data_IF_222267728328
#
_entry.id   IF_222267728328
#
_cell.length_a   1.000
_cell.length_b   1.000
_cell.length_c   1.000
_cell.angle_alpha   90.00
_cell.angle_beta   90.00
_cell.angle_gamma   90.00
#
_symmetry.space_group_name_H-M   'P 1'
#
loop_
_entity.id
_entity.type
_entity.pdbx_description
1 polymer ?
#
# COMPACT_ATOMS: atom_id res chain seq x y z
N UNK A 1 21.19 -0.38 24.32
CA UNK A 1 19.57 -1.86 24.37
C UNK A 1 18.62 -0.85 23.56
N UNK A 2 17.58 -1.40 23.27
CA UNK A 2 16.46 -0.94 22.57
C UNK A 2 15.54 -0.95 23.73
N UNK A 3 15.59 0.38 24.76
CA UNK A 3 14.44 0.01 25.80
C UNK A 3 13.07 0.79 25.05
N UNK A 4 12.01 0.64 25.86
CA UNK A 4 10.77 0.94 25.48
C UNK A 4 10.37 2.80 26.03
N UNK A 5 10.98 2.66 27.29
CA UNK A 5 11.01 3.78 28.08
C UNK A 5 11.67 5.14 27.90
N UNK A 6 12.68 5.19 26.86
CA UNK A 6 13.57 6.07 25.93
C UNK A 6 12.75 6.12 25.00
N UNK A 7 12.56 7.66 25.20
CA UNK A 7 11.74 8.40 24.63
C UNK A 7 11.90 8.32 22.68
N UNK A 8 13.52 8.28 22.74
CA UNK A 8 13.66 8.22 21.09
C UNK A 8 13.27 7.06 20.42
N UNK A 9 13.14 5.93 21.46
CA UNK A 9 12.63 4.31 20.40
C UNK A 9 11.21 4.94 21.08
N UNK A 10 10.37 5.61 21.87
CA UNK A 10 9.18 5.49 21.48
C UNK A 10 8.72 6.23 20.41
N UNK A 11 9.33 6.94 19.72
CA UNK A 11 9.28 8.17 18.83
C UNK A 11 9.29 7.97 17.82
N UNK A 12 10.60 6.87 17.46
CA UNK A 12 10.65 5.95 16.21
C UNK A 12 9.55 4.82 16.56
N UNK A 13 9.20 4.44 17.53
CA UNK A 13 7.82 3.01 17.24
C UNK A 13 6.31 3.99 16.76
N UNK A 14 6.54 5.05 17.14
CA UNK A 14 4.98 5.01 16.33
C UNK A 14 4.93 6.02 14.88
N UNK A 15 6.64 6.71 14.84
CA UNK A 15 6.61 7.10 12.91
C UNK A 15 6.36 5.21 12.49
N UNK A 16 7.41 4.61 12.81
CA UNK A 16 7.08 3.31 12.23
C UNK A 16 5.70 2.35 12.09
N UNK A 17 5.29 2.59 13.06
CA UNK A 17 3.15 2.14 13.11
C UNK A 17 3.17 3.06 12.37
N UNK A 18 2.90 4.24 11.83
CA UNK A 18 2.07 4.99 10.94
C UNK A 18 3.00 4.82 9.31
N UNK A 19 3.89 4.15 9.09
CA UNK A 19 4.33 4.18 7.91
C UNK A 19 3.42 2.99 6.74
N UNK A 20 2.93 2.10 7.70
CA UNK A 20 2.21 1.14 6.61
C UNK A 20 0.76 1.37 6.68
N UNK A 21 0.18 2.23 7.55
CA UNK A 21 -1.26 2.80 7.07
C UNK A 21 -1.36 4.21 5.94
N UNK A 22 0.36 4.57 6.41
CA UNK A 22 0.35 5.77 5.23
C UNK A 22 0.55 4.94 3.77
N UNK A 23 1.92 4.12 3.75
CA UNK A 23 1.83 3.83 2.36
C UNK A 23 0.93 2.99 2.12
N UNK A 24 -0.27 1.96 2.61
CA UNK A 24 -1.15 1.89 1.69
C UNK A 24 -1.89 2.85 1.49
N UNK A 25 -2.94 3.52 2.07
CA UNK A 25 -3.81 4.61 1.94
C UNK A 25 -2.98 5.43 0.71
N UNK A 26 -1.75 5.48 0.57
CA UNK A 26 -1.46 6.03 -0.98
C UNK A 26 -1.81 5.09 -1.84
N UNK A 27 -1.48 3.77 -1.58
CA UNK A 27 -1.59 2.63 -2.44
C UNK A 27 -2.84 2.29 -2.93
N UNK A 28 -3.67 2.84 -2.27
CA UNK A 28 -5.12 2.23 -1.92
C UNK A 28 -5.79 3.45 -3.54
N UNK A 29 -5.32 4.48 -2.86
CA UNK A 29 -5.67 6.25 -3.75
C UNK A 29 -5.44 6.18 -5.14
N UNK A 30 -3.88 5.35 -5.08
CA UNK A 30 -3.14 5.52 -6.62
C UNK A 30 -4.23 4.27 -7.59
N UNK A 31 -4.64 3.11 -6.76
CA UNK A 31 -5.37 2.33 -7.55
C UNK A 31 -6.57 2.95 -7.69
N UNK A 32 -7.15 3.78 -7.10
CA UNK A 32 -8.93 4.50 -7.07
C UNK A 32 -8.85 5.11 -8.45
N UNK A 33 -7.31 5.68 -8.77
CA UNK A 33 -7.60 6.78 -9.58
C UNK A 33 -7.40 6.40 -10.82
N UNK A 34 -6.26 5.44 -11.20
CA UNK A 34 -5.82 4.29 -12.17
C UNK A 34 -7.74 3.80 -12.57
N UNK A 35 -7.98 3.04 -11.70
CA UNK A 35 -9.72 2.52 -12.10
C UNK A 35 -10.48 3.41 -12.68
N UNK A 36 -10.59 4.94 -11.86
CA UNK A 36 -11.78 5.70 -12.51
C UNK A 36 -10.81 5.79 -14.28
N UNK A 37 -10.07 6.12 -14.01
CA UNK A 37 -9.05 6.45 -15.65
C UNK A 37 -9.43 5.62 -16.76
N UNK A 38 -9.56 4.11 -16.22
CA UNK A 38 -9.94 2.99 -17.14
C UNK A 38 -11.28 2.64 -17.11
N UNK A 39 -12.22 3.01 -16.19
CA UNK A 39 -14.07 3.24 -15.90
C UNK A 39 -14.10 4.30 -17.23
N UNK A 40 -13.46 5.50 -17.05
CA UNK A 40 -13.42 6.92 -18.15
C UNK A 40 -13.24 6.57 -19.72
N UNK A 41 -12.53 5.60 -19.66
CA UNK A 41 -12.18 5.63 -21.32
C UNK A 41 -12.93 3.93 -21.44
N UNK A 42 -13.04 3.08 -20.87
CA UNK A 42 -14.44 2.18 -21.07
C UNK A 42 -15.69 2.62 -21.60
N UNK A 43 -16.33 3.95 -21.44
CA UNK A 43 -17.37 4.50 -21.26
C UNK A 43 -17.41 5.10 -22.38
N UNK A 44 -15.91 5.99 -22.29
CA UNK A 44 -16.29 6.76 -23.27
C UNK A 44 -15.99 5.39 -25.27
N UNK A 45 -15.17 4.24 -25.11
CA UNK A 45 -14.95 3.72 -26.21
C UNK A 45 -16.70 3.34 -26.65
N UNK A 46 -17.42 2.69 -25.38
CA UNK A 46 -18.68 2.53 -25.58
C UNK A 46 -19.71 3.55 -26.64
N UNK A 47 -19.52 4.71 -25.73
CA UNK A 47 -20.57 5.70 -26.77
C UNK A 47 -19.74 5.90 -27.94
N UNK A 48 -18.67 6.11 -28.34
CA UNK A 48 -18.47 6.30 -29.36
C UNK A 48 -18.21 5.60 -29.85
N UNK A 49 -18.19 4.25 -30.16
CA UNK A 49 -18.09 2.57 -30.71
C UNK A 49 -19.36 1.80 -30.29
N UNK A 50 -20.53 2.46 -31.05
CA UNK A 50 -21.66 1.49 -30.37
C UNK A 50 -21.63 -0.12 -31.05
N UNK A 51 -20.40 -0.51 -31.84
CA UNK A 51 -20.58 -1.66 -32.38
C UNK A 51 -19.64 -2.39 -31.47
N UNK A 52 -19.36 -1.89 -30.18
CA UNK A 52 -18.58 -2.44 -29.27
C UNK A 52 -19.67 -3.60 -28.43
N UNK A 53 -20.50 -2.83 -28.06
CA UNK A 53 -21.74 -3.85 -27.86
C UNK A 53 -22.41 -4.82 -28.42
N UNK A 54 -22.54 -4.51 -29.33
CA UNK A 54 -23.14 -5.62 -31.01
C UNK A 54 -21.96 -6.11 -31.27
N UNK A 55 -20.79 -6.71 -30.72
CA UNK A 55 -19.77 -7.40 -30.94
C UNK A 55 -19.26 -7.32 -32.48
N UNK A 56 -19.43 -6.53 -33.05
CA UNK A 56 -19.52 -6.12 -34.62
C UNK A 56 -17.91 -5.49 -34.67
N UNK A 57 -17.84 -4.62 -33.28
CA UNK A 57 -16.43 -3.92 -33.81
C UNK A 57 -15.17 -4.51 -32.29
N UNK A 58 -14.25 -4.35 -32.30
CA UNK A 58 -13.17 -4.86 -31.14
C UNK A 58 -12.94 -3.63 -30.50
N UNK A 59 -12.96 -3.52 -28.62
CA UNK A 59 -12.45 -2.09 -27.96
C UNK A 59 -10.99 -2.21 -28.29
N UNK A 60 -10.32 -1.55 -28.20
CA UNK A 60 -8.94 -0.47 -28.22
C UNK A 60 -8.50 -1.04 -26.92
N UNK A 61 -8.08 -2.27 -26.83
CA UNK A 61 -7.35 -2.67 -25.33
C UNK A 61 -6.12 -1.93 -25.47
N UNK A 62 -5.64 -1.65 -26.30
CA UNK A 62 -4.15 -0.70 -26.39
C UNK A 62 -3.99 0.76 -25.44
N UNK A 63 -5.20 1.32 -25.40
CA UNK A 63 -4.94 2.17 -24.43
C UNK A 63 -5.45 2.13 -22.94
N UNK A 64 -6.33 1.06 -22.62
CA UNK A 64 -6.20 0.52 -21.16
C UNK A 64 -5.00 0.15 -20.74
N UNK A 65 -4.48 -0.67 -21.82
CA UNK A 65 -2.98 -1.23 -21.17
C UNK A 65 -2.36 0.22 -20.81
N UNK A 66 -2.13 1.31 -21.73
CA UNK A 66 -0.94 2.66 -21.67
C UNK A 66 -1.84 3.03 -20.60
N UNK A 67 -2.72 3.50 -20.09
CA UNK A 67 -3.44 4.04 -19.18
C UNK A 67 -3.11 3.57 -17.77
N UNK A 68 -2.91 2.04 -17.75
CA UNK A 68 -2.81 1.15 -16.31
C UNK A 68 -1.30 1.44 -16.43
N UNK A 69 -0.17 1.11 -17.16
CA UNK A 69 1.27 1.25 -17.36
C UNK A 69 1.33 2.45 -16.88
N UNK A 70 0.90 3.71 -17.45
CA UNK A 70 1.75 4.90 -17.42
C UNK A 70 1.28 5.35 -15.77
N UNK A 71 -0.35 4.92 -15.38
CA UNK A 71 -0.69 5.34 -13.91
C UNK A 71 0.48 5.01 -13.11
N UNK A 72 0.37 3.23 -13.16
CA UNK A 72 1.51 2.51 -12.13
C UNK A 72 2.76 2.88 -12.21
N UNK A 73 3.15 3.03 -13.39
CA UNK A 73 4.79 3.65 -13.17
C UNK A 73 5.29 4.82 -12.63
N UNK A 74 3.93 6.10 -12.72
CA UNK A 74 3.89 7.61 -12.23
C UNK A 74 3.90 7.50 -10.44
N UNK A 75 2.97 6.24 -9.98
CA UNK A 75 2.20 6.38 -8.93
C UNK A 75 2.98 5.52 -7.49
N UNK A 76 3.85 4.78 -8.41
CA UNK A 76 5.14 3.77 -7.44
C UNK A 76 6.03 4.65 -6.74
N UNK A 77 5.99 5.67 -7.72
CA UNK A 77 7.35 6.23 -7.22
C UNK A 77 7.25 6.85 -5.59
N UNK A 78 6.21 7.07 -5.07
CA UNK A 78 5.93 7.83 -3.65
C UNK A 78 6.08 6.87 -2.95
N UNK A 79 5.43 5.91 -2.72
CA UNK A 79 5.52 4.60 -1.92
C UNK A 79 7.26 4.11 -1.86
N UNK A 80 7.71 3.82 -2.83
CA UNK A 80 9.06 3.81 -3.04
C UNK A 80 10.32 4.72 -2.46
N UNK A 81 9.74 6.00 -2.33
CA UNK A 81 10.78 6.61 -2.12
C UNK A 81 10.10 6.91 -0.09
N UNK A 82 9.35 6.75 0.23
CA UNK A 82 8.61 6.56 1.35
C UNK A 82 9.48 5.75 2.09
N UNK A 83 9.75 4.32 1.63
CA UNK A 83 10.18 3.18 2.12
C UNK A 83 11.30 3.80 2.31
N UNK A 84 12.07 3.81 1.50
CA UNK A 84 13.78 4.18 1.12
C UNK A 84 14.34 5.33 2.36
N UNK A 85 13.50 6.60 1.84
CA UNK A 85 13.75 7.88 2.71
C UNK A 85 13.76 8.05 4.41
N UNK A 86 12.28 7.18 4.54
CA UNK A 86 12.15 7.04 6.12
C UNK A 86 13.03 6.63 6.94
N UNK A 87 13.78 5.69 7.30
CA UNK A 87 14.54 4.82 7.82
C UNK A 87 16.12 5.61 7.50
N UNK A 88 16.24 6.33 6.91
CA UNK A 88 17.63 7.53 6.49
C UNK A 88 17.21 8.98 7.36
N UNK A 89 15.80 9.35 7.11
CA UNK A 89 15.70 10.58 7.76
C UNK A 89 15.75 10.20 9.01
N UNK A 90 15.05 9.52 9.97
CA UNK A 90 15.36 9.22 11.00
C UNK A 90 16.63 8.77 11.87
N UNK A 91 17.26 8.37 10.65
CA UNK A 91 18.73 7.43 11.55
C UNK A 91 19.31 8.55 11.09
N UNK A 92 19.76 9.47 10.43
CA UNK A 92 20.22 10.63 10.88
C UNK A 92 20.43 12.01 11.22
N UNK A 93 18.78 12.26 11.02
CA UNK A 93 18.23 13.33 12.44
C UNK A 93 18.18 12.72 13.68
N UNK A 94 17.52 11.68 13.88
CA UNK A 94 17.00 11.48 15.48
C UNK A 94 18.00 9.95 16.34
N UNK A 95 18.71 9.53 15.28
CA UNK A 95 19.69 8.37 15.36
C UNK A 95 19.28 6.96 15.64
N UNK A 96 20.21 6.09 15.62
CA UNK A 96 19.82 4.79 16.03
C UNK A 96 18.94 4.13 16.31
N UNK A 97 18.46 4.75 18.07
CA UNK A 97 17.65 4.32 18.41
C UNK A 97 16.38 3.94 18.33
N UNK A 98 16.06 5.83 17.93
CA UNK A 98 15.24 5.67 16.97
C UNK A 98 15.16 4.91 15.48
N UNK A 99 15.67 5.06 15.28
CA UNK A 99 15.68 3.96 13.91
C UNK A 99 15.21 2.60 14.30
N UNK A 100 15.61 2.09 15.57
CA UNK A 100 15.36 0.70 15.92
C UNK A 100 13.96 0.74 16.19
N UNK A 101 13.80 2.10 16.89
CA UNK A 101 12.17 1.80 16.72
C UNK A 101 10.97 1.93 15.73
N UNK A 102 11.30 2.70 14.73
CA UNK A 102 11.07 2.72 13.22
C UNK A 102 10.65 0.84 13.25
N UNK A 103 11.64 0.21 12.79
CA UNK A 103 11.76 -1.23 12.33
C UNK A 103 10.70 -2.10 13.14
N UNK A 104 10.32 -1.47 14.71
CA UNK A 104 9.83 -2.59 15.19
C UNK A 104 8.49 -2.00 14.86
N UNK A 105 8.36 -0.90 15.55
CA UNK A 105 6.87 -0.17 14.71
C UNK A 105 6.47 -0.59 13.29
N UNK A 106 6.91 -1.08 12.81
CA UNK A 106 6.61 -0.77 10.93
C UNK A 106 6.28 -2.49 10.60
N UNK A 107 7.25 -3.49 11.92
CA UNK A 107 6.52 -4.70 11.48
C UNK A 107 5.42 -4.90 12.84
N UNK A 108 5.15 -4.35 13.73
CA UNK A 108 4.29 -4.66 14.48
C UNK A 108 2.91 -4.39 13.79
N UNK A 109 2.82 -2.97 13.17
CA UNK A 109 1.76 -2.56 12.72
C UNK A 109 1.50 -3.22 11.04
N UNK A 110 2.54 -3.36 10.84
CA UNK A 110 2.30 -4.13 9.35
C UNK A 110 2.19 -5.43 9.04
N UNK A 111 2.55 -6.39 9.52
CA UNK A 111 2.05 -7.69 9.78
C UNK A 111 0.39 -7.93 9.64
N UNK A 112 -0.25 -7.45 11.07
CA UNK A 112 -1.48 -7.48 11.30
C UNK A 112 -2.39 -6.70 10.27
N UNK A 113 -1.98 -5.59 9.33
CA UNK A 113 -2.15 -5.36 8.61
C UNK A 113 -2.74 -6.01 7.11
N UNK A 114 -1.58 -6.43 6.91
CA UNK A 114 -1.35 -7.25 5.64
C UNK A 114 -2.24 -8.29 5.47
N UNK A 115 -2.47 -9.04 6.93
CA UNK A 115 -2.98 -9.99 7.28
C UNK A 115 -4.65 -9.61 7.01
N UNK A 116 -5.16 -8.46 7.07
CA UNK A 116 -6.46 -8.03 7.44
C UNK A 116 -6.84 -7.49 5.79
N UNK A 117 -6.10 -6.82 5.42
CA UNK A 117 -5.79 -6.55 3.53
C UNK A 117 -6.32 -8.15 3.04
N UNK A 118 -5.20 -8.35 3.09
CA UNK A 118 -4.81 -9.82 2.21
C UNK A 118 -6.18 -10.67 2.30
N UNK A 119 -6.26 -11.19 3.89
CA UNK A 119 -7.91 -11.77 3.79
C UNK A 119 -8.37 -11.49 3.43
N UNK A 120 -8.73 -10.41 4.09
CA UNK A 120 -10.61 -9.74 4.05
C UNK A 120 -10.66 -9.19 2.08
N UNK A 121 -9.72 -9.29 1.61
CA UNK A 121 -10.04 -9.17 0.18
C UNK A 121 -10.26 -10.23 -0.32
N UNK A 122 -9.31 -11.14 -0.14
CA UNK A 122 -9.65 -12.49 -0.58
C UNK A 122 -11.25 -13.07 -0.07
N UNK A 123 -11.58 -12.56 1.28
CA UNK A 123 -13.07 -13.04 1.75
C UNK A 123 -14.28 -12.51 0.96
N UNK A 124 -14.02 -10.78 0.39
CA UNK A 124 -15.08 -10.39 -0.38
C UNK A 124 -14.86 -11.11 -1.72
N UNK A 125 -13.51 -11.58 -2.17
CA UNK A 125 -13.88 -12.54 -3.79
C UNK A 125 -14.42 -13.55 -3.56
N UNK A 126 -14.51 -14.12 -2.67
CA UNK A 126 -15.20 -15.51 -2.34
C UNK A 126 -16.34 -15.65 -1.40
N UNK A 127 -16.65 -14.72 -1.72
CA UNK A 127 -18.19 -14.11 -1.10
C UNK A 127 -19.20 -13.98 -2.51
N UNK A 128 -18.57 -13.18 -3.44
CA UNK A 128 -18.69 -12.83 -4.91
C UNK A 128 -18.78 -14.22 -5.69
N UNK A 129 -17.60 -15.09 -5.36
CA UNK A 129 -17.64 -16.58 -6.05
C UNK A 129 -18.76 -17.62 -5.20
N UNK A 130 -19.17 -17.54 -4.39
CA UNK A 130 -20.39 -17.87 -4.04
C UNK A 130 -21.84 -17.87 -4.10
N UNK A 131 -21.63 -16.15 -4.34
CA UNK A 131 -23.30 -16.18 -5.11
C UNK A 131 -22.97 -16.11 -6.35
N UNK A 132 -22.14 -16.21 -6.95
CA UNK A 132 -21.96 -16.58 -8.42
C UNK A 132 -22.69 -18.25 -8.78
N UNK A 133 -22.61 -18.92 -7.87
CA UNK A 133 -22.75 -20.43 -7.73
C UNK A 133 -24.20 -20.66 -8.11
N UNK A 134 -25.14 -19.45 -7.28
CA UNK A 134 -26.54 -19.85 -7.41
C UNK A 134 -27.30 -19.72 -6.05
N UNK A 135 -26.34 -18.91 -4.87
CA UNK A 135 -26.45 -19.02 -3.86
C UNK A 135 -26.95 -17.40 -3.39
N UNK A 136 -27.49 -17.21 -2.70
CA UNK A 136 -28.10 -16.07 -2.49
C UNK A 136 -29.41 -15.42 -3.73
N UNK A 137 -29.20 -16.04 -4.84
CA UNK A 137 -30.20 -15.27 -5.57
C UNK A 137 -29.05 -15.74 -7.25
N UNK A 138 -28.21 -16.01 -7.08
CA UNK A 138 -27.30 -16.09 -8.06
C UNK A 138 -26.85 -14.76 -8.98
N UNK A 139 -26.15 -14.73 -10.12
CA UNK A 139 -25.64 -14.00 -10.95
C UNK A 139 -27.09 -12.88 -11.76
N UNK A 140 -26.24 -11.50 -11.08
CA UNK A 140 -27.27 -10.38 -11.63
C UNK A 140 -28.60 -10.48 -10.34
N UNK A 141 -28.66 -10.93 -9.12
CA UNK A 141 -29.08 -10.27 -7.89
C UNK A 141 -28.85 -9.18 -7.59
N UNK A 142 -29.81 -8.83 -6.31
CA UNK A 142 -28.56 -7.71 -5.66
C UNK A 142 -27.79 -7.79 -4.73
N UNK A 143 -27.76 -9.57 -4.16
CA UNK A 143 -26.91 -9.78 -3.27
C UNK A 143 -25.17 -9.88 -4.07
N UNK A 144 -25.80 -10.30 -5.36
CA UNK A 144 -24.23 -10.32 -6.45
C UNK A 144 -23.61 -8.72 -6.36
N UNK A 145 -24.31 -7.97 -6.78
CA UNK A 145 -24.26 -6.33 -7.17
C UNK A 145 -23.48 -5.77 -6.00
N UNK A 146 -23.93 -6.40 -4.77
CA UNK A 146 -23.03 -5.51 -3.54
C UNK A 146 -22.40 -6.55 -3.35
N UNK A 147 -21.73 -7.76 -3.89
CA UNK A 147 -20.92 -8.69 -3.50
C UNK A 147 -19.69 -8.49 -5.11
N UNK A 148 -20.11 -8.26 -5.42
CA UNK A 148 -19.05 -7.01 -6.67
C UNK A 148 -18.21 -5.53 -6.14
N UNK A 149 -19.59 -5.14 -5.57
CA UNK A 149 -18.89 -4.09 -4.79
C UNK A 149 -17.67 -3.91 -3.87
N UNK A 150 -18.14 -4.85 -2.96
CA UNK A 150 -17.78 -5.40 -1.95
C UNK A 150 -16.35 -5.98 -2.64
N UNK A 151 -15.80 -7.00 -3.50
CA UNK A 151 -14.43 -7.54 -4.30
C UNK A 151 -13.86 -6.67 -5.10
N UNK A 152 -14.64 -5.15 -5.44
CA UNK A 152 -13.99 -4.23 -6.14
C UNK A 152 -13.34 -3.52 -5.24
N UNK A 153 -13.43 -3.12 -4.07
CA UNK A 153 -13.03 -2.41 -2.52
C UNK A 153 -11.82 -3.91 -2.51
N UNK A 154 -11.89 -4.76 -2.00
CA UNK A 154 -10.90 -5.79 -2.16
C UNK A 154 -9.80 -6.07 -2.85
N UNK A 155 -9.93 -5.68 -4.25
CA UNK A 155 -8.63 -6.02 -5.25
C UNK A 155 -7.60 -5.02 -4.99
N UNK A 156 -7.90 -3.89 -4.61
CA UNK A 156 -6.98 -3.00 -3.82
C UNK A 156 -6.24 -3.03 -2.89
N UNK A 157 -6.98 -3.73 -1.93
CA UNK A 157 -6.65 -4.41 -0.75
C UNK A 157 -5.67 -5.45 -0.91
N UNK A 158 -5.88 -6.64 -1.26
CA UNK A 158 -5.47 -8.05 -1.09
C UNK A 158 -4.63 -7.93 -2.63
N UNK A 159 -4.48 -7.51 -4.04
CA UNK A 159 -3.93 -7.23 -4.91
C UNK A 159 -2.55 -6.17 -5.24
N UNK A 160 -2.88 -5.52 -4.18
CA UNK A 160 -1.77 -4.34 -4.16
C UNK A 160 -1.38 -4.37 -3.04
N UNK A 161 -2.11 -3.34 -1.94
CA UNK A 161 -1.77 -2.48 -0.52
C UNK A 161 -1.24 -3.76 0.18
N UNK A 162 -2.63 -4.77 0.61
CA UNK A 162 -1.71 -5.71 1.42
C UNK A 162 -0.40 -6.58 0.80
N UNK A 163 -0.02 -7.04 0.36
CA UNK A 163 1.03 -7.60 -0.18
C UNK A 163 2.04 -6.95 -0.07
N UNK A 164 1.80 -5.35 -0.71
CA UNK A 164 2.93 -4.56 -0.49
C UNK A 164 3.73 -4.35 0.31
N UNK A 165 2.60 -4.07 1.66
CA UNK A 165 3.24 -4.03 3.34
C UNK A 165 4.61 -5.03 3.27
N UNK A 166 4.48 -6.09 2.96
CA UNK A 166 5.64 -7.06 2.93
C UNK A 166 7.03 -6.88 2.52
N UNK A 167 6.98 -6.20 1.28
CA UNK A 167 8.31 -5.46 0.46
C UNK A 167 8.49 -4.14 1.28
N UNK A 168 7.73 -3.64 1.95
CA UNK A 168 7.79 -2.25 2.63
C UNK A 168 8.38 -2.51 3.95
N UNK A 169 8.60 -3.50 4.81
CA UNK A 169 9.24 -3.84 6.03
C UNK A 169 10.39 -4.64 5.73
N UNK A 170 10.76 -5.21 4.36
CA UNK A 170 11.55 -5.42 3.87
C UNK A 170 13.23 -4.62 3.84
N UNK A 171 11.91 -3.32 2.65
CA UNK A 171 12.90 -2.27 2.06
C UNK A 171 13.67 -1.21 3.60
N UNK A 172 12.74 -0.78 4.56
CA UNK A 172 12.93 -0.08 5.54
C UNK A 172 14.10 -1.11 6.43
N UNK A 173 13.80 -2.27 6.64
CA UNK A 173 14.78 -3.49 7.56
C UNK A 173 16.32 -2.98 6.71
N UNK A 174 16.35 -3.38 5.31
CA UNK A 174 17.68 -3.77 4.78
C UNK A 174 17.96 -2.38 4.97
N UNK A 175 17.88 -1.30 4.33
CA UNK A 175 17.80 0.04 4.44
C UNK A 175 18.40 0.29 5.90
N UNK A 176 17.69 0.54 6.69
CA UNK A 176 18.10 0.27 8.32
C UNK A 176 19.39 0.23 8.29
N UNK A 177 19.56 -1.62 8.14
CA UNK A 177 20.67 -2.34 8.21
C UNK A 177 22.08 -1.20 7.43
N UNK A 178 21.73 -1.05 6.17
CA UNK A 178 23.14 -0.79 5.28
C UNK A 178 23.54 0.96 5.30
N UNK A 179 22.79 1.77 6.42
CA UNK A 179 23.30 2.74 6.56
C UNK A 179 23.61 2.73 7.79
N UNK A 180 23.21 1.82 9.03
CA UNK A 180 23.70 2.25 10.26
C UNK A 180 24.80 2.44 10.81
N UNK A 181 26.07 1.44 9.82
CA UNK A 181 27.32 2.09 10.30
C UNK A 181 27.78 3.87 10.09
N UNK A 182 27.37 4.28 8.98
CA UNK A 182 27.53 5.90 8.79
C UNK A 182 26.23 6.76 10.02
N UNK A 183 25.47 6.32 9.93
CA UNK A 183 24.34 7.02 11.27
C UNK A 183 25.21 7.12 12.14
N UNK A 184 25.66 5.49 12.57
CA UNK A 184 26.08 5.69 13.73
C UNK A 184 27.51 6.88 14.00
N UNK A 185 28.12 7.30 13.33
CA UNK A 185 29.15 8.05 12.92
C UNK A 185 28.93 9.34 12.46
N UNK A 186 27.65 9.65 12.01
CA UNK A 186 27.23 11.60 11.54
C UNK A 186 25.39 11.88 12.02
N UNK A 187 25.32 11.08 12.68
CA UNK A 187 23.60 11.76 13.30
C UNK A 187 23.93 13.24 14.31
N UNK A 188 22.84 14.10 13.82
CA UNK A 188 22.50 15.13 13.90
C UNK A 188 22.36 15.52 15.18
N UNK A 189 21.62 14.59 16.25
CA UNK A 189 21.04 15.30 17.44
C UNK A 189 22.57 14.47 18.48
N UNK A 190 23.41 14.13 17.79
CA UNK A 190 24.69 13.75 18.65
C UNK A 190 25.41 14.99 19.82
N UNK A 191 25.28 16.50 19.10
CA UNK A 191 25.42 17.36 19.81
C UNK A 191 24.73 18.26 20.70
N UNK A 192 23.60 18.11 21.40
CA UNK A 192 22.38 18.11 22.33
C UNK A 192 22.20 17.48 23.81
N UNK A 193 22.20 16.73 24.35
CA UNK A 193 21.91 15.60 24.41
C UNK A 193 22.81 14.56 25.13
N UNK A 194 24.00 14.93 25.77
CA UNK A 194 24.51 13.76 26.85
C UNK A 194 24.87 14.98 27.73
N UNK A 195 24.79 15.62 28.20
CA UNK A 195 24.81 16.90 29.53
C UNK A 195 23.21 17.22 30.50
N UNK A 196 21.88 16.56 30.05
CA UNK A 196 20.69 16.30 31.51
C UNK A 196 20.62 14.99 30.97
N UNK A 197 21.27 14.39 31.94
CA UNK A 197 20.40 13.21 32.85
C UNK A 197 21.90 13.30 34.00
#
# INVERSE_FOLDING_TARGET
VVAIDNPLVLVGLIIGAMLPFFFTSYLMNSVGKAAYAIVEEVRKQFREHAGILNRTEKPDYGKAVDIVTKEALHELLVPAAIGILTPILVGFILGPLALGGVVIGVILSGFPLAIMMTVGGGAWDNAKKYIEQGEYGGKGSEAHKAAVVGDTVGDATKDTAGPAINPLVKVVNTVSVLFITIILSHFLISGVAFTIF
#
